data_IF_836752268631
#
_entry.id   IF_836752268631
#
_cell.length_a   1.000
_cell.length_b   1.000
_cell.length_c   1.000
_cell.angle_alpha   90.00
_cell.angle_beta   90.00
_cell.angle_gamma   90.00
#
_symmetry.space_group_name_H-M   'P 1'
#
loop_
_entity.id
_entity.type
_entity.pdbx_description
1 polymer ?
#
# COMPACT_ATOMS: atom_id res chain seq x y z
N UNK A 1 4.28 -6.39 23.62
CA UNK A 1 3.71 -5.34 22.90
C UNK A 1 4.04 -3.90 23.22
N UNK A 2 4.59 -3.61 22.54
CA UNK A 2 4.46 -1.72 22.88
C UNK A 2 2.71 -1.16 22.62
N UNK A 3 2.71 0.27 23.37
CA UNK A 3 0.93 0.42 23.49
C UNK A 3 1.50 1.52 22.82
N UNK A 4 0.45 2.06 21.40
CA UNK A 4 0.42 3.73 21.35
C UNK A 4 0.48 4.60 21.57
N UNK A 5 1.07 5.92 21.97
CA UNK A 5 0.96 6.88 21.81
C UNK A 5 -0.93 7.33 22.69
N UNK A 6 -0.71 8.02 23.84
CA UNK A 6 -2.29 7.51 24.76
C UNK A 6 -3.08 6.80 25.00
N UNK A 7 -2.70 5.62 24.36
CA UNK A 7 -3.58 4.30 24.66
C UNK A 7 -4.00 3.75 25.74
N UNK A 8 -2.65 4.35 26.83
CA UNK A 8 -2.83 3.77 27.97
C UNK A 8 -3.91 4.84 28.96
N UNK A 9 -3.88 6.08 28.16
CA UNK A 9 -4.66 7.10 28.70
C UNK A 9 -6.29 7.16 28.48
N UNK A 10 -6.73 6.14 27.72
CA UNK A 10 -7.70 5.89 27.08
C UNK A 10 -8.15 5.09 27.97
N UNK A 11 -9.89 5.76 28.20
CA UNK A 11 -10.92 4.81 29.22
C UNK A 11 -10.96 3.15 28.67
N UNK A 12 -11.18 2.21 29.91
CA UNK A 12 -10.81 0.43 29.90
C UNK A 12 -11.87 0.04 30.43
N UNK A 13 -12.26 -1.34 30.21
CA UNK A 13 -13.29 -1.99 31.13
C UNK A 13 -14.47 -2.08 30.09
N UNK A 14 -15.80 -2.80 30.40
CA UNK A 14 -16.97 -3.46 29.40
C UNK A 14 -17.67 -2.12 29.64
N UNK A 15 -17.76 -1.36 29.95
CA UNK A 15 -18.61 -0.17 30.72
C UNK A 15 -18.45 1.11 29.44
N UNK A 16 -17.00 1.03 28.52
CA UNK A 16 -16.49 1.95 27.93
C UNK A 16 -15.84 1.49 26.37
N UNK A 17 -16.98 -0.01 26.21
CA UNK A 17 -16.73 -0.96 25.10
C UNK A 17 -17.95 0.19 23.71
N UNK A 18 -18.28 1.07 24.16
CA UNK A 18 -19.11 1.60 23.01
C UNK A 18 -18.34 3.09 23.43
N UNK A 19 -17.73 3.36 24.14
CA UNK A 19 -16.84 4.85 23.89
C UNK A 19 -16.16 4.42 22.69
N UNK A 20 -15.79 5.83 21.66
CA UNK A 20 -15.28 5.55 20.56
C UNK A 20 -13.65 6.28 21.05
N UNK A 21 -12.61 5.68 20.33
CA UNK A 21 -11.53 5.85 20.74
C UNK A 21 -10.80 6.85 19.13
N UNK A 22 -10.78 7.91 19.46
CA UNK A 22 -10.22 8.57 18.36
C UNK A 22 -8.70 8.45 17.89
N UNK A 23 -8.07 8.08 16.67
CA UNK A 23 -6.95 7.88 16.82
C UNK A 23 -6.34 8.73 15.53
N UNK A 24 -5.24 9.76 15.01
CA UNK A 24 -4.66 10.03 14.18
C UNK A 24 -3.92 9.37 13.47
N UNK A 25 -3.62 9.14 11.95
CA UNK A 25 -2.10 8.44 11.48
C UNK A 25 -1.82 9.57 10.41
N UNK A 26 -0.43 9.49 10.42
CA UNK A 26 0.38 10.28 9.18
C UNK A 26 1.29 10.90 9.81
N UNK A 27 2.16 11.88 8.70
CA UNK A 27 3.24 12.65 9.11
C UNK A 27 3.02 13.74 10.42
N UNK A 28 1.87 14.10 10.20
CA UNK A 28 1.27 15.54 11.22
C UNK A 28 0.56 14.60 12.12
N UNK A 29 0.30 13.54 12.75
CA UNK A 29 -0.45 12.50 13.46
C UNK A 29 -0.28 13.61 15.18
N UNK A 30 1.18 14.27 15.45
CA UNK A 30 1.17 14.78 16.54
C UNK A 30 0.27 15.91 16.75
N UNK A 31 0.84 16.87 15.87
CA UNK A 31 0.29 17.95 15.61
C UNK A 31 -1.18 18.15 15.32
N UNK A 32 -2.11 17.47 14.97
CA UNK A 32 -3.88 16.93 14.84
C UNK A 32 -4.17 16.66 16.87
N UNK A 33 -3.07 15.69 17.08
CA UNK A 33 -3.60 15.00 18.09
C UNK A 33 -3.50 16.06 19.51
N UNK A 34 -2.44 16.72 19.58
CA UNK A 34 -2.41 18.04 20.20
C UNK A 34 -3.53 19.05 20.16
N UNK A 35 -4.08 19.31 19.04
CA UNK A 35 -4.96 20.35 18.55
C UNK A 35 -6.07 20.06 18.77
N UNK A 36 -6.63 18.80 18.35
CA UNK A 36 -7.58 17.95 19.71
C UNK A 36 -7.33 18.19 21.02
N UNK A 37 -7.10 17.98 21.54
CA UNK A 37 -6.65 17.86 23.04
C UNK A 37 -6.20 19.47 23.58
N UNK A 38 -5.88 20.30 23.03
CA UNK A 38 -5.87 21.69 23.64
C UNK A 38 -7.24 22.35 23.28
N UNK A 39 -7.77 22.15 21.87
CA UNK A 39 -9.30 22.82 21.62
C UNK A 39 -10.44 21.88 21.34
N UNK A 40 -10.47 21.13 20.20
CA UNK A 40 -11.96 20.51 19.67
C UNK A 40 -12.47 19.77 20.30
N UNK A 41 -11.30 18.92 21.30
CA UNK A 41 -11.75 17.83 22.12
C UNK A 41 -12.69 18.65 23.28
N UNK A 42 -11.95 19.78 23.67
CA UNK A 42 -12.57 20.67 24.86
C UNK A 42 -14.05 21.03 24.26
N UNK A 43 -14.03 21.39 23.10
CA UNK A 43 -15.46 21.42 22.50
C UNK A 43 -16.54 20.79 22.67
N UNK A 44 -16.03 19.28 22.17
CA UNK A 44 -16.62 18.29 22.52
C UNK A 44 -17.29 17.70 23.71
N UNK A 45 -16.47 18.60 24.59
CA UNK A 45 -16.31 17.79 26.24
C UNK A 45 -15.76 16.70 26.19
N UNK A 46 -14.59 16.65 25.37
CA UNK A 46 -13.94 15.21 25.22
C UNK A 46 -12.57 15.49 26.50
N UNK A 47 -12.07 15.22 27.24
CA UNK A 47 -10.83 15.45 27.46
C UNK A 47 -10.01 14.43 27.85
N UNK A 48 -10.22 13.31 26.93
CA UNK A 48 -9.27 12.16 26.89
C UNK A 48 -8.16 12.45 25.67
N UNK A 49 -6.91 12.64 25.87
CA UNK A 49 -5.68 12.60 24.66
C UNK A 49 -6.04 11.36 23.69
N UNK A 50 -6.15 11.87 22.59
CA UNK A 50 -6.50 10.97 20.87
C UNK A 50 -4.94 10.07 21.03
N UNK A 51 -5.30 8.68 20.62
CA UNK A 51 -4.08 8.03 20.48
C UNK A 51 -3.56 8.51 18.84
N UNK A 52 -2.09 8.97 18.74
CA UNK A 52 -1.89 9.19 17.39
C UNK A 52 -0.64 8.34 16.78
N UNK A 53 0.09 7.99 15.90
CA UNK A 53 0.58 7.15 15.01
C UNK A 53 1.62 8.27 13.92
N UNK A 54 2.57 8.52 14.45
CA UNK A 54 3.01 9.49 13.89
C UNK A 54 4.23 8.28 12.97
N UNK A 55 5.24 8.90 12.02
CA UNK A 55 6.32 8.05 11.07
C UNK A 55 6.65 6.79 12.36
N UNK A 56 6.83 7.42 13.01
CA UNK A 56 8.04 6.00 14.13
C UNK A 56 7.04 5.22 14.66
N UNK A 57 5.46 5.48 14.62
CA UNK A 57 4.48 4.22 15.17
C UNK A 57 3.75 3.79 14.69
N UNK A 58 3.83 4.50 12.86
CA UNK A 58 3.72 3.83 11.71
C UNK A 58 4.37 2.74 11.53
N UNK A 59 6.25 3.32 11.51
CA UNK A 59 7.10 1.75 10.88
C UNK A 59 7.08 0.55 12.02
N UNK A 60 6.78 0.93 13.18
CA UNK A 60 6.50 -0.02 14.17
C UNK A 60 4.96 -0.67 14.55
N UNK A 61 3.93 -0.27 13.18
CA UNK A 61 2.84 -0.79 13.68
C UNK A 61 2.56 -1.82 13.47
N UNK A 62 3.13 -3.00 13.07
CA UNK A 62 3.09 -4.70 13.53
C UNK A 62 3.44 -5.14 14.68
N UNK A 63 4.07 -4.31 15.58
CA UNK A 63 4.38 -4.56 17.27
C UNK A 63 3.68 -3.84 18.31
N UNK A 64 2.58 -2.66 17.56
CA UNK A 64 2.12 -1.95 18.35
C UNK A 64 0.51 -2.24 18.27
N UNK A 65 -0.02 -2.16 19.71
CA UNK A 65 -1.24 -1.58 20.24
C UNK A 65 -1.72 -0.69 19.67
N UNK A 66 -2.89 -0.66 18.88
CA UNK A 66 -3.60 0.84 18.27
C UNK A 66 -4.83 0.94 19.13
N UNK A 67 -5.51 0.08 19.74
CA UNK A 67 -6.78 0.00 20.32
C UNK A 67 -6.47 -0.55 21.53
N UNK A 68 -7.70 -0.40 22.45
CA UNK A 68 -7.37 -0.88 23.72
C UNK A 68 -8.60 -2.38 23.29
N UNK A 69 -8.04 -3.40 24.44
CA UNK A 69 -8.99 -4.85 23.90
C UNK A 69 -10.42 -4.56 24.65
N UNK A 70 -11.05 -4.81 23.33
CA UNK A 70 -12.53 -4.69 23.62
C UNK A 70 -13.62 -3.51 23.59
N UNK A 71 -12.99 -2.90 22.38
CA UNK A 71 -12.99 -1.51 22.07
C UNK A 71 -14.08 -1.84 20.86
N UNK A 72 -15.90 -1.41 20.70
CA UNK A 72 -15.92 -1.42 19.62
C UNK A 72 -16.51 -0.24 18.28
N UNK A 73 -16.14 0.16 19.07
CA UNK A 73 -16.17 1.83 17.96
C UNK A 73 -14.53 2.73 17.62
N UNK A 74 -14.21 3.15 16.28
CA UNK A 74 -12.90 3.68 16.29
C UNK A 74 -13.27 4.46 15.39
N UNK A 75 -12.16 5.87 15.54
CA UNK A 75 -12.58 6.82 14.65
C UNK A 75 -10.90 7.26 14.23
N UNK A 76 -10.77 7.14 12.82
CA UNK A 76 -9.64 7.35 12.28
C UNK A 76 -8.96 8.50 11.14
N UNK A 77 -8.33 9.51 11.99
CA UNK A 77 -8.42 10.77 11.38
C UNK A 77 -7.18 10.56 10.10
N UNK A 78 -6.57 10.41 8.88
CA UNK A 78 -5.70 11.25 8.48
C UNK A 78 -5.15 12.33 8.61
N UNK A 79 -3.74 12.24 9.23
CA UNK A 79 -3.34 13.59 9.70
C UNK A 79 -1.99 13.95 8.99
N UNK A 80 -1.90 14.88 7.47
CA UNK A 80 -0.40 14.72 6.67
C UNK A 80 -0.33 13.26 5.95
N UNK A 81 0.70 13.63 5.59
CA UNK A 81 0.85 12.02 4.62
C UNK A 81 0.73 10.91 4.92
N UNK A 82 -0.27 9.80 4.78
CA UNK A 82 -0.81 8.67 4.92
C UNK A 82 -0.36 7.88 3.80
N UNK A 83 0.57 6.57 3.78
CA UNK A 83 0.73 5.88 2.97
C UNK A 83 -0.63 4.65 2.58
N UNK A 84 -1.27 4.61 1.56
CA UNK A 84 -2.31 3.61 1.27
C UNK A 84 -2.16 2.26 2.07
N UNK A 85 -1.01 1.63 1.83
CA UNK A 85 -0.60 0.32 2.78
C UNK A 85 -0.49 -0.11 4.20
N UNK A 86 -0.27 1.56 4.40
CA UNK A 86 -0.40 1.62 6.17
C UNK A 86 -1.47 2.15 6.99
N UNK A 87 -2.42 2.23 5.52
CA UNK A 87 -4.16 2.93 6.18
C UNK A 87 -4.73 1.35 6.02
N UNK A 88 -4.64 0.48 5.13
CA UNK A 88 -4.91 -1.26 5.22
C UNK A 88 -4.37 -1.87 6.70
N UNK A 89 -2.88 -1.44 7.16
CA UNK A 89 -2.89 -2.04 7.84
C UNK A 89 -3.20 -2.14 9.05
N UNK A 90 -3.59 -0.68 9.48
CA UNK A 90 -4.37 0.06 10.52
C UNK A 90 -5.53 -0.63 10.59
N UNK A 91 -6.41 -0.89 9.66
CA UNK A 91 -7.87 -1.22 9.32
C UNK A 91 -7.67 -2.87 9.93
N UNK A 92 -6.86 -3.56 9.35
CA UNK A 92 -6.80 -4.97 9.41
C UNK A 92 -6.27 -5.13 11.05
N UNK A 93 -5.10 -3.90 12.08
CA UNK A 93 -5.11 -4.49 13.33
C UNK A 93 -6.49 -3.90 14.27
N UNK A 94 -7.37 -3.23 13.95
CA UNK A 94 -8.73 -2.84 14.11
C UNK A 94 -9.40 -4.38 13.99
N UNK A 95 -9.19 -4.70 13.05
CA UNK A 95 -10.30 -6.31 13.09
C UNK A 95 -9.80 -7.28 13.87
N UNK A 96 -8.60 -7.21 13.89
CA UNK A 96 -7.96 -8.32 15.00
C UNK A 96 -7.85 -7.77 16.16
N UNK A 97 -8.46 -6.63 16.59
CA UNK A 97 -8.56 -6.05 18.08
C UNK A 97 -10.16 -6.40 18.60
N UNK A 98 -10.86 -6.79 17.30
CA UNK A 98 -12.32 -6.58 17.85
C UNK A 98 -13.14 -5.40 17.34
N UNK A 99 -12.75 -4.55 16.73
CA UNK A 99 -13.22 -3.38 16.44
C UNK A 99 -14.49 -3.54 15.76
N UNK A 100 -15.77 -3.52 15.78
CA UNK A 100 -16.75 -3.83 15.20
C UNK A 100 -17.60 -2.16 14.51
N UNK A 101 -16.87 -1.18 14.15
CA UNK A 101 -17.45 -0.22 13.80
C UNK A 101 -16.41 1.03 13.77
N UNK A 102 -15.84 1.44 12.48
CA UNK A 102 -14.37 2.09 12.62
C UNK A 102 -14.95 2.99 11.79
N UNK A 103 -14.57 4.30 11.50
CA UNK A 103 -15.18 5.13 10.67
C UNK A 103 -13.68 6.22 10.18
N UNK A 104 -13.28 6.38 8.60
CA UNK A 104 -11.75 6.62 8.33
C UNK A 104 -11.93 8.21 8.12
N UNK A 105 -11.25 8.83 8.00
CA UNK A 105 -11.74 9.97 7.35
C UNK A 105 -10.67 10.47 6.44
N UNK A 106 -10.14 10.18 5.39
CA UNK A 106 -9.07 10.41 4.61
C UNK A 106 -8.76 11.92 4.48
N UNK A 107 -9.81 12.88 4.36
CA UNK A 107 -9.32 14.11 4.33
C UNK A 107 -8.88 15.26 5.46
N UNK A 108 -8.73 14.07 6.71
CA UNK A 108 -8.59 14.38 8.03
C UNK A 108 -9.72 15.01 9.13
N UNK A 109 -9.51 15.92 9.71
CA UNK A 109 -10.09 15.79 11.02
C UNK A 109 -11.52 16.45 11.03
N UNK A 110 -11.06 18.15 9.66
CA UNK A 110 -12.46 18.90 9.69
C UNK A 110 -12.95 18.58 8.21
N UNK A 111 -12.53 17.79 7.52
CA UNK A 111 -13.58 16.99 6.04
C UNK A 111 -14.85 16.49 6.77
N UNK A 112 -15.92 16.52 5.93
CA UNK A 112 -16.98 15.96 5.89
C UNK A 112 -17.14 14.23 5.27
N UNK A 113 -16.15 13.86 4.56
CA UNK A 113 -16.04 12.63 3.53
C UNK A 113 -15.12 11.72 4.40
N UNK A 114 -16.30 10.75 5.31
CA UNK A 114 -15.96 9.44 6.17
C UNK A 114 -16.45 8.27 4.74
N UNK A 115 -15.25 7.01 5.00
CA UNK A 115 -15.16 5.75 4.82
C UNK A 115 -16.03 4.92 6.20
N UNK A 116 -17.42 4.53 5.81
CA UNK A 116 -17.33 3.59 6.87
C UNK A 116 -16.69 1.99 7.00
N UNK A 117 -15.76 1.52 7.16
CA UNK A 117 -15.10 0.37 7.32
C UNK A 117 -15.81 -0.98 8.45
N UNK A 118 -16.97 -0.59 9.12
CA UNK A 118 -17.92 -2.07 9.21
C UNK A 118 -17.60 -3.37 8.42
N UNK A 119 -18.14 -3.41 6.90
CA UNK A 119 -18.14 -4.50 6.21
C UNK A 119 -16.26 -4.50 5.80
N UNK A 120 -15.76 -3.88 5.41
CA UNK A 120 -14.09 -4.34 5.70
C UNK A 120 -13.84 -4.93 7.06
N UNK A 121 -13.67 -4.66 7.78
CA UNK A 121 -13.36 -5.37 9.72
C UNK A 121 -14.31 -6.75 9.55
N UNK A 122 -15.48 -6.83 9.01
CA UNK A 122 -15.96 -7.98 8.78
C UNK A 122 -15.80 -8.99 7.86
N UNK A 123 -15.25 -8.45 7.00
CA UNK A 123 -14.35 -9.63 5.82
C UNK A 123 -13.06 -10.14 6.54
N UNK A 124 -12.14 -8.81 7.21
CA UNK A 124 -11.01 -9.66 7.23
C UNK A 124 -10.70 -10.00 8.64
N UNK A 125 -11.59 -10.18 9.68
CA UNK A 125 -11.90 -11.18 10.89
C UNK A 125 -12.42 -12.04 9.93
N UNK A 126 -13.29 -12.26 9.28
CA UNK A 126 -13.87 -13.50 8.77
C UNK A 126 -12.88 -14.75 7.83
N UNK A 127 -11.90 -13.71 7.05
CA UNK A 127 -10.86 -14.21 6.39
C UNK A 127 -9.59 -14.84 7.44
N UNK A 128 -9.28 -14.07 8.64
CA UNK A 128 -8.84 -14.49 9.68
C UNK A 128 -9.93 -15.81 10.69
N UNK A 129 -10.69 -16.08 10.57
CA UNK A 129 -11.19 -17.13 11.52
C UNK A 129 -11.38 -18.29 10.39
N UNK A 130 -11.24 -18.12 8.86
CA UNK A 130 -11.14 -19.24 8.36
C UNK A 130 -9.90 -19.66 7.95
N UNK A 131 -8.63 -18.44 8.20
CA UNK A 131 -7.64 -18.63 8.51
C UNK A 131 -7.01 -19.71 9.19
N UNK A 132 -7.39 -19.54 10.02
CA UNK A 132 -7.64 -20.21 12.02
C UNK A 132 -8.40 -21.48 11.87
N UNK A 133 -9.09 -21.80 10.93
CA UNK A 133 -10.26 -23.26 11.11
C UNK A 133 -9.76 -24.43 10.21
N UNK A 134 -8.33 -23.65 9.39
CA UNK A 134 -8.00 -24.71 8.20
C UNK A 134 -6.46 -25.06 8.92
N UNK A 135 -5.88 -24.08 9.71
CA UNK A 135 -4.93 -25.11 11.24
C UNK A 135 -4.90 -25.95 11.64
N UNK A 136 -6.95 -26.82 11.74
CA UNK A 136 -6.18 -28.12 12.69
C UNK A 136 -6.88 -29.12 11.59
N UNK A 137 -5.33 -29.90 11.40
CA UNK A 137 -4.70 -30.77 10.90
C UNK A 137 -3.59 -31.63 11.99
N UNK A 138 -3.61 -33.14 12.54
CA UNK A 138 -2.81 -33.14 13.39
C UNK A 138 -1.08 -33.42 12.47
N UNK A 139 -0.14 -32.69 12.71
CA UNK A 139 1.66 -33.08 12.56
C UNK A 139 1.65 -32.69 13.65
N UNK A 140 2.72 -33.13 14.42
CA UNK A 140 3.50 -33.14 15.42
C UNK A 140 4.72 -31.90 14.89
N UNK A 141 4.55 -31.20 15.58
CA UNK A 141 5.81 -30.37 15.10
C UNK A 141 5.49 -29.59 16.39
N UNK A 142 6.75 -29.61 17.16
CA UNK A 142 7.44 -29.20 18.58
C UNK A 142 6.61 -27.77 18.84
N UNK A 143 6.28 -27.11 20.03
CA UNK A 143 6.02 -25.66 20.43
C UNK A 143 7.29 -24.87 20.27
N UNK A 144 7.28 -23.85 19.44
CA UNK A 144 7.85 -22.81 18.99
C UNK A 144 7.60 -21.75 20.44
N UNK A 145 7.88 -22.05 21.40
CA UNK A 145 7.97 -20.80 22.48
C UNK A 145 8.08 -19.52 21.71
N UNK A 146 6.83 -18.72 22.28
CA UNK A 146 6.65 -17.38 22.11
C UNK A 146 7.70 -16.67 23.22
N UNK A 147 9.17 -16.23 22.29
CA UNK A 147 10.11 -15.20 22.95
C UNK A 147 10.12 -13.82 22.60
N UNK A 148 9.36 -12.56 23.03
CA UNK A 148 9.16 -11.57 22.85
C UNK A 148 10.75 -11.10 22.16
N UNK A 149 11.35 -11.67 21.31
CA UNK A 149 12.66 -11.09 20.62
C UNK A 149 12.22 -11.31 18.90
N UNK A 150 11.38 -10.79 18.26
CA UNK A 150 11.78 -10.49 16.79
C UNK A 150 12.67 -9.83 16.60
N UNK A 151 13.10 -9.87 16.90
CA UNK A 151 14.52 -8.97 16.03
C UNK A 151 14.81 -9.47 14.74
N UNK A 152 14.74 -9.03 13.80
CA UNK A 152 14.92 -9.39 12.17
C UNK A 152 16.07 -10.26 12.31
N UNK A 153 15.30 -11.32 12.06
CA UNK A 153 16.24 -12.55 11.75
C UNK A 153 17.14 -11.73 10.51
N UNK A 154 18.70 -12.13 11.00
CA UNK A 154 19.58 -11.82 10.13
C UNK A 154 19.38 -12.13 8.88
N UNK A 155 20.01 -11.44 7.83
CA UNK A 155 19.39 -11.60 6.43
C UNK A 155 19.78 -12.85 5.89
N UNK A 156 21.12 -13.49 6.46
CA UNK A 156 21.52 -14.93 6.79
C UNK A 156 20.90 -15.97 6.98
N UNK A 157 19.95 -15.59 7.87
CA UNK A 157 19.31 -16.96 8.91
C UNK A 157 18.02 -16.63 8.24
N UNK A 158 17.52 -16.09 7.13
CA UNK A 158 16.01 -16.28 6.92
C UNK A 158 15.95 -17.63 5.99
N UNK A 159 14.82 -17.75 5.31
CA UNK A 159 14.40 -18.78 3.95
C UNK A 159 14.83 -17.62 2.97
N UNK A 160 14.37 -18.61 1.86
CA UNK A 160 15.15 -17.76 0.41
C UNK A 160 13.90 -17.37 -0.07
N UNK A 161 12.68 -17.73 0.57
CA UNK A 161 11.61 -17.04 0.28
C UNK A 161 11.20 -15.75 1.32
N UNK A 162 11.81 -15.99 2.40
CA UNK A 162 11.93 -14.76 3.11
C UNK A 162 12.68 -13.88 2.86
N UNK A 163 13.83 -13.84 2.22
CA UNK A 163 14.87 -12.88 1.31
C UNK A 163 14.23 -12.46 0.12
N UNK A 164 13.38 -13.46 -0.54
CA UNK A 164 12.94 -12.98 -1.71
C UNK A 164 11.82 -11.93 -1.29
N UNK A 165 11.05 -11.93 -0.31
CA UNK A 165 10.07 -10.75 0.26
C UNK A 165 10.46 -9.50 0.45
N UNK A 166 12.13 -9.36 1.08
CA UNK A 166 12.58 -8.22 1.30
C UNK A 166 13.15 -7.65 0.11
N UNK A 167 13.15 -8.91 -0.92
CA UNK A 167 14.00 -7.68 -2.43
C UNK A 167 12.43 -7.12 -2.82
N UNK A 168 11.23 -7.80 -2.37
CA UNK A 168 9.98 -7.49 -3.43
C UNK A 168 9.97 -6.10 -2.60
N UNK A 169 9.86 -6.19 -1.20
CA UNK A 169 9.63 -4.65 -0.83
C UNK A 169 10.81 -4.04 -0.84
N UNK A 170 11.84 -4.20 -0.93
CA UNK A 170 12.94 -2.91 -1.63
C UNK A 170 11.83 -2.23 -2.77
N UNK A 171 11.31 -2.92 -3.66
CA UNK A 171 11.20 -2.13 -5.21
C UNK A 171 9.39 -2.39 -4.58
N UNK A 172 8.84 -1.62 -3.40
CA UNK A 172 7.63 -1.11 -3.10
C UNK A 172 6.21 -2.38 -3.60
N UNK A 173 6.67 -3.96 -3.59
CA UNK A 173 6.05 -4.76 -3.81
C UNK A 173 5.26 -4.61 -5.06
N UNK A 174 6.20 -3.61 -6.17
CA UNK A 174 5.29 -3.40 -7.01
C UNK A 174 6.40 -4.19 -8.43
N UNK A 175 6.55 -5.12 -8.35
CA UNK A 175 7.03 -6.68 -9.31
C UNK A 175 5.93 -7.58 -9.85
N UNK A 176 6.00 -7.77 -11.54
CA UNK A 176 5.43 -8.49 -12.02
C UNK A 176 6.37 -9.40 -12.75
N UNK A 177 5.64 -10.53 -13.40
CA UNK A 177 6.73 -11.49 -14.12
C UNK A 177 5.71 -11.69 -15.38
N UNK A 178 6.48 -11.01 -16.44
CA UNK A 178 6.27 -11.62 -18.18
C UNK A 178 5.86 -13.28 -18.17
N UNK A 179 4.61 -13.54 -18.32
CA UNK A 179 4.26 -14.84 -19.03
C UNK A 179 5.00 -16.11 -19.24
N UNK A 180 5.32 -15.57 -20.99
CA UNK A 180 6.39 -15.96 -21.65
C UNK A 180 8.26 -15.89 -21.75
N UNK A 181 8.43 -14.99 -20.96
CA UNK A 181 9.69 -14.48 -21.18
C UNK A 181 10.32 -14.88 -19.65
N UNK A 182 9.62 -15.27 -18.74
CA UNK A 182 10.05 -15.12 -17.24
C UNK A 182 10.46 -13.89 -16.75
N UNK A 183 10.58 -12.69 -17.49
CA UNK A 183 11.09 -11.13 -17.33
C UNK A 183 10.33 -10.46 -16.33
N UNK A 184 11.31 -10.55 -15.04
CA UNK A 184 10.49 -9.19 -14.13
C UNK A 184 10.26 -8.28 -13.91
N UNK A 185 9.12 -7.09 -14.48
CA UNK A 185 9.23 -6.21 -14.66
C UNK A 185 9.33 -5.21 -13.43
N UNK A 186 9.27 -3.94 -13.04
CA UNK A 186 8.67 -3.08 -11.95
C UNK A 186 8.34 -2.09 -12.19
N UNK A 187 6.73 -1.62 -11.87
CA UNK A 187 6.17 -0.91 -12.28
C UNK A 187 6.99 0.50 -11.47
N UNK A 188 6.99 2.03 -12.70
CA UNK A 188 7.62 2.77 -12.37
C UNK A 188 6.72 4.08 -11.87
N UNK A 189 5.19 3.38 -11.86
CA UNK A 189 3.98 4.79 -12.15
C UNK A 189 3.62 5.01 -12.48
N UNK A 190 4.45 4.80 -13.83
CA UNK A 190 3.71 5.24 -15.52
C UNK A 190 3.46 3.74 -16.62
N UNK A 191 4.50 3.14 -16.03
CA UNK A 191 4.93 1.96 -17.34
C UNK A 191 5.44 0.43 -16.51
N UNK A 192 5.55 -0.55 -16.51
CA UNK A 192 6.23 -1.64 -16.48
C UNK A 192 7.50 -1.91 -17.02
N UNK A 193 8.57 -1.38 -16.64
CA UNK A 193 9.87 -1.93 -16.98
C UNK A 193 10.53 -3.05 -16.71
N UNK A 194 11.21 -3.60 -17.87
CA UNK A 194 11.66 -4.78 -17.33
C UNK A 194 13.26 -4.55 -16.50
N UNK A 195 13.32 -5.38 -15.71
CA UNK A 195 14.23 -5.75 -14.53
C UNK A 195 14.76 -6.86 -14.70
N UNK A 196 16.54 -6.78 -15.08
CA UNK A 196 17.04 -7.87 -15.38
C UNK A 196 17.55 -8.79 -14.40
N UNK A 197 17.98 -10.33 -14.28
CA UNK A 197 18.19 -10.92 -12.90
C UNK A 197 19.30 -10.30 -12.22
N UNK A 198 19.92 -10.05 -13.54
CA UNK A 198 21.29 -9.32 -12.53
C UNK A 198 21.22 -8.24 -12.00
N UNK A 199 20.43 -7.31 -12.09
CA UNK A 199 20.21 -5.98 -11.88
C UNK A 199 19.20 -6.35 -10.61
N UNK A 200 18.00 -7.50 -10.16
CA UNK A 200 17.62 -8.29 -9.10
C UNK A 200 18.98 -8.50 -8.35
N UNK A 201 19.68 -9.58 -8.90
CA UNK A 201 20.99 -9.58 -7.48
C UNK A 201 21.93 -9.03 -6.95
N UNK A 202 21.86 -7.63 -8.30
CA UNK A 202 22.96 -6.60 -7.64
C UNK A 202 22.04 -6.09 -6.37
N UNK A 203 20.65 -5.84 -6.57
CA UNK A 203 19.94 -5.24 -5.68
C UNK A 203 19.55 -5.87 -4.07
N UNK A 204 19.07 -7.37 -4.37
CA UNK A 204 19.73 -7.79 -3.51
C UNK A 204 21.11 -7.77 -2.50
N UNK A 205 22.20 -7.80 -3.45
CA UNK A 205 23.37 -7.68 -2.78
C UNK A 205 23.67 -6.56 -2.13
N UNK A 206 23.21 -5.09 -2.54
CA UNK A 206 23.40 -4.11 -1.83
C UNK A 206 22.48 -4.32 -0.65
N UNK A 207 21.04 -4.58 -0.32
CA UNK A 207 20.16 -5.12 0.67
C UNK A 207 21.32 -5.83 2.30
N UNK A 208 21.66 -7.05 1.28
CA UNK A 208 23.03 -7.57 2.33
C UNK A 208 24.41 -6.65 2.86
N UNK A 209 24.50 -6.13 1.87
CA UNK A 209 26.02 -5.27 2.62
C UNK A 209 25.01 -3.85 3.35
N UNK A 210 24.26 -2.83 3.03
CA UNK A 210 23.31 -1.73 3.69
C UNK A 210 23.08 -2.68 5.28
N UNK A 211 23.03 -4.13 5.29
CA UNK A 211 22.40 -4.27 6.97
C UNK A 211 23.95 -5.05 7.52
N UNK A 212 24.91 -4.66 6.68
CA UNK A 212 26.06 -5.22 7.34
C UNK A 212 26.35 -7.03 7.16
N UNK A 213 25.55 -7.81 6.33
CA UNK A 213 25.88 -9.23 6.63
C UNK A 213 26.43 -10.18 6.06
N UNK A 214 27.49 -10.92 5.49
CA UNK A 214 28.19 -11.58 4.93
C UNK A 214 26.66 -12.19 3.79
N UNK A 215 27.03 -12.05 2.80
CA UNK A 215 26.11 -12.94 1.87
C UNK A 215 27.59 -13.87 0.74
N UNK A 216 26.24 -14.74 0.16
CA UNK A 216 26.86 -15.74 -0.83
C UNK A 216 26.16 -15.76 -2.47
N UNK A 217 26.66 -16.10 -3.07
CA UNK A 217 26.02 -15.77 -4.33
C UNK A 217 24.50 -16.79 -4.57
N UNK A 218 24.47 -17.66 -4.23
CA UNK A 218 23.73 -18.87 -3.77
C UNK A 218 22.52 -18.73 -2.96
N UNK A 219 22.94 -17.74 -2.00
CA UNK A 219 21.88 -17.01 -0.83
C UNK A 219 21.12 -16.02 -1.69
N UNK A 220 21.83 -14.84 -2.60
CA UNK A 220 21.34 -13.99 -3.93
C UNK A 220 20.58 -14.72 -4.55
N UNK A 221 20.78 -15.53 -5.11
CA UNK A 221 20.46 -15.62 -6.77
C UNK A 221 18.93 -16.79 -6.24
N UNK A 222 18.94 -17.88 -4.97
CA UNK A 222 17.74 -18.58 -4.85
C UNK A 222 16.78 -17.60 -4.02
N UNK A 223 17.31 -16.16 -3.39
CA UNK A 223 16.12 -15.15 -3.07
C UNK A 223 15.55 -14.41 -3.92
N UNK A 224 16.06 -14.29 -5.23
CA UNK A 224 15.58 -13.63 -6.67
C UNK A 224 14.61 -14.75 -7.33
N UNK A 225 14.83 -16.42 -7.58
CA UNK A 225 14.42 -17.31 -7.94
C UNK A 225 13.12 -17.58 -7.19
N UNK A 226 13.08 -17.71 -5.95
CA UNK A 226 12.06 -17.78 -4.77
C UNK A 226 10.93 -16.71 -4.98
N UNK A 227 11.71 -15.38 -5.24
CA UNK A 227 10.67 -13.93 -5.50
C UNK A 227 10.00 -14.61 -6.61
N UNK A 228 10.74 -15.00 -7.61
CA UNK A 228 9.71 -14.76 -9.03
C UNK A 228 8.93 -15.43 -8.91
N UNK A 229 8.55 -16.90 -8.39
CA UNK A 229 7.65 -17.71 -8.18
C UNK A 229 6.13 -17.10 -7.18
N UNK A 230 6.00 -16.35 -6.65
CA UNK A 230 5.40 -15.62 -5.79
C UNK A 230 5.14 -14.33 -6.46
N UNK A 231 5.66 -13.61 -7.76
CA UNK A 231 5.45 -12.35 -8.61
C UNK A 231 3.65 -12.89 -8.89
N UNK A 232 3.15 -11.42 -9.27
CA UNK A 232 1.89 -11.79 -10.10
C UNK A 232 2.34 -11.65 -11.36
N UNK A 233 1.89 -12.87 -12.07
CA UNK A 233 2.11 -12.38 -13.68
C UNK A 233 1.14 -11.35 -14.10
N UNK A 234 2.06 -10.83 -14.68
CA UNK A 234 1.54 -9.35 -16.00
C UNK A 234 0.41 -10.14 -16.96
N UNK A 235 -1.13 -9.08 -17.31
CA UNK A 235 -1.83 -8.83 -17.76
C UNK A 235 -1.28 -8.44 -19.34
N UNK A 236 -2.31 -8.32 -20.15
CA UNK A 236 -2.25 -7.89 -21.55
C UNK A 236 -2.41 -6.46 -21.67
N UNK A 237 -1.57 -5.39 -22.28
CA UNK A 237 -1.83 -3.98 -22.55
C UNK A 237 -3.36 -4.44 -23.43
N UNK A 238 -4.21 -3.16 -22.62
CA UNK A 238 -4.82 -2.91 -23.94
C UNK A 238 -4.36 -2.36 -24.77
N UNK A 239 -4.80 -2.78 -26.32
CA UNK A 239 -4.69 -1.95 -27.41
C UNK A 239 -5.23 -0.57 -27.92
N UNK A 240 -6.53 -0.04 -27.30
CA UNK A 240 -6.95 1.12 -27.40
C UNK A 240 -6.20 1.85 -25.90
N UNK A 241 -5.09 1.85 -25.61
CA UNK A 241 -4.62 2.61 -24.30
C UNK A 241 -3.46 3.20 -24.67
N UNK A 242 -3.60 4.29 -24.62
CA UNK A 242 -1.96 5.48 -24.84
C UNK A 242 -1.33 5.73 -23.61
N UNK A 243 -0.24 5.71 -23.06
CA UNK A 243 0.30 6.03 -22.16
C UNK A 243 1.18 7.32 -22.37
N UNK A 244 0.46 8.15 -21.77
CA UNK A 244 1.81 9.23 -22.17
C UNK A 244 2.36 9.82 -20.43
N UNK A 245 3.11 10.65 -20.44
CA UNK A 245 3.73 11.00 -18.35
C UNK A 245 2.68 11.30 -17.83
N UNK A 246 1.45 11.82 -18.06
CA UNK A 246 0.65 12.50 -16.92
C UNK A 246 -0.45 11.72 -17.02
N UNK A 247 -0.54 10.39 -17.43
CA UNK A 247 -1.59 9.38 -17.87
C UNK A 247 -2.22 8.43 -18.92
N UNK A 248 -3.12 8.00 -19.32
CA UNK A 248 -3.31 7.42 -20.28
C UNK A 248 -4.87 7.60 -20.50
N UNK A 249 -4.85 7.70 -21.86
CA UNK A 249 -5.83 7.97 -23.02
C UNK A 249 -6.15 6.56 -23.39
N UNK A 250 -7.72 6.67 -23.22
CA UNK A 250 -8.58 5.50 -24.14
C UNK A 250 -8.83 5.94 -25.44
N UNK A 251 -8.63 5.81 -26.55
CA UNK A 251 -9.09 5.49 -27.80
C UNK A 251 -10.59 5.23 -28.40
N UNK A 252 -10.83 4.46 -27.35
CA UNK A 252 -12.31 4.32 -27.73
C UNK A 252 -13.52 4.54 -27.08
N UNK A 253 -13.09 5.35 -25.59
CA UNK A 253 -14.14 6.56 -24.84
C UNK A 253 -13.40 7.57 -25.32
N UNK A 254 -12.77 8.23 -25.93
CA UNK A 254 -12.04 9.41 -25.77
C UNK A 254 -11.57 10.06 -24.13
N UNK A 255 -11.68 9.56 -23.29
CA UNK A 255 -11.59 10.11 -22.07
C UNK A 255 -9.88 9.58 -21.64
N UNK A 256 -9.22 10.74 -20.96
CA UNK A 256 -8.03 10.78 -20.41
C UNK A 256 -7.88 10.26 -19.05
N UNK A 257 -7.27 9.71 -18.13
CA UNK A 257 -7.28 9.22 -16.74
C UNK A 257 -5.97 8.73 -16.31
N UNK A 258 -5.99 8.93 -15.06
CA UNK A 258 -4.83 8.61 -14.23
C UNK A 258 -4.09 7.16 -14.70
N UNK A 259 -2.83 6.93 -14.08
CA UNK A 259 -2.46 5.75 -14.70
C UNK A 259 -2.85 4.71 -13.64
N UNK A 260 -3.02 3.71 -14.09
CA UNK A 260 -3.66 2.37 -13.10
C UNK A 260 -2.35 0.60 -13.83
N UNK A 261 -1.75 0.73 -12.84
CA UNK A 261 -0.74 -0.58 -13.24
C UNK A 261 -1.27 -2.05 -13.60
N UNK A 262 -2.27 -2.06 -13.16
CA UNK A 262 -3.60 -2.92 -14.34
C UNK A 262 -3.69 -3.07 -15.55
N UNK A 263 -3.13 -1.78 -15.63
CA UNK A 263 -3.31 -1.61 -17.53
C UNK A 263 -1.67 -2.16 -17.87
N UNK A 264 -1.00 -2.55 -17.32
CA UNK A 264 -0.01 -3.41 -17.77
C UNK A 264 1.17 -2.61 -19.48
N UNK A 265 0.62 -1.09 -18.89
CA UNK A 265 1.99 -0.31 -20.00
C UNK A 265 3.16 -0.82 -20.17
N UNK A 266 3.76 -1.05 -21.20
CA UNK A 266 4.78 -1.51 -21.34
C UNK A 266 5.97 -0.09 -21.78
N UNK A 267 5.34 1.16 -22.15
CA UNK A 267 5.75 1.94 -23.32
C UNK A 267 4.83 3.11 -23.36
N UNK A 268 5.25 4.31 -22.45
CA UNK A 268 4.51 5.43 -22.68
C UNK A 268 5.25 6.50 -23.19
N UNK A 269 4.24 7.40 -23.91
CA UNK A 269 5.18 8.67 -24.46
C UNK A 269 5.61 9.49 -22.89
N UNK A 270 6.90 10.52 -23.40
CA UNK A 270 7.21 11.34 -22.40
C UNK A 270 6.46 12.44 -22.17
N UNK A 271 5.61 12.74 -23.67
CA UNK A 271 4.85 14.07 -23.48
C UNK A 271 3.63 13.98 -22.51
N UNK A 272 3.83 15.25 -21.96
CA UNK A 272 2.10 14.81 -21.62
C UNK A 272 0.79 15.24 -22.67
N UNK A 273 0.17 14.44 -21.86
CA UNK A 273 -1.55 14.94 -23.07
C UNK A 273 -2.26 16.31 -22.25
N UNK A 274 -2.54 16.80 -23.20
CA UNK A 274 -3.39 18.32 -23.10
C UNK A 274 -4.67 18.08 -23.51
N UNK A 275 -5.25 18.06 -22.80
CA UNK A 275 -6.87 18.78 -23.75
C UNK A 275 -6.81 19.92 -24.84
N UNK A 276 -7.95 19.80 -25.82
CA UNK A 276 -7.35 21.04 -27.17
C UNK A 276 -7.29 22.36 -25.81
N UNK A 277 -7.16 23.36 -26.58
CA UNK A 277 -7.40 24.74 -26.31
C UNK A 277 -8.53 25.56 -26.42
N UNK A 278 -9.19 26.25 -25.41
CA UNK A 278 -10.44 26.65 -26.10
C UNK A 278 -10.76 27.53 -27.12
N UNK A 279 -11.92 26.61 -28.33
CA UNK A 279 -11.23 27.06 -29.55
C UNK A 279 -10.94 26.20 -30.11
N UNK A 280 -10.64 25.65 -29.65
CA UNK A 280 -9.10 24.76 -30.63
C UNK A 280 -10.20 23.95 -31.90
N UNK A 281 -10.11 24.01 -33.01
CA UNK A 281 -10.84 22.66 -33.56
C UNK A 281 -9.54 22.96 -35.25
N UNK A 282 -9.89 21.31 -35.30
CA UNK A 282 -9.25 20.80 -36.68
C UNK A 282 -9.16 21.59 -38.07
N UNK A 283 -10.53 22.01 -38.28
CA UNK A 283 -11.13 23.05 -39.03
C UNK A 283 -9.92 24.55 -38.77
N UNK A 284 -10.05 24.93 -38.05
CA UNK A 284 -9.29 26.22 -37.85
C UNK A 284 -7.81 26.60 -37.52
N UNK A 285 -7.64 25.54 -36.62
CA UNK A 285 -6.09 25.41 -36.25
C UNK A 285 -5.01 24.38 -37.11
N UNK A 286 -5.46 23.27 -37.73
CA UNK A 286 -4.99 22.39 -38.77
C UNK A 286 -5.73 21.90 -40.04
N UNK A 287 -6.20 23.19 -40.85
CA UNK A 287 -6.94 22.70 -41.91
C UNK A 287 -7.12 22.08 -43.13
N UNK A 288 -5.71 21.84 -42.66
CA UNK A 288 -4.75 20.95 -43.73
C UNK A 288 -4.79 18.96 -43.42
N UNK A 289 -4.80 19.11 -42.35
CA UNK A 289 -5.01 17.21 -41.49
C UNK A 289 -5.38 16.75 -41.90
N UNK A 290 -7.14 16.94 -42.31
CA UNK A 290 -7.42 15.36 -42.83
C UNK A 290 -6.41 15.37 -44.47
N UNK A 291 -6.01 16.64 -45.02
CA UNK A 291 -5.44 15.79 -46.67
C UNK A 291 -4.07 15.48 -46.29
N UNK A 292 -3.37 15.85 -45.58
CA UNK A 292 -1.89 15.38 -44.55
C UNK A 292 -1.75 13.65 -44.33
N UNK A 293 -3.10 13.49 -43.78
CA UNK A 293 -3.56 12.03 -43.32
C UNK A 293 -3.50 11.41 -44.33
N UNK A 294 -4.51 11.70 -45.25
CA UNK A 294 -4.60 11.15 -46.56
C UNK A 294 -3.36 10.64 -47.64
N UNK A 295 -2.53 11.68 -47.74
CA UNK A 295 -1.00 11.36 -48.63
C UNK A 295 -0.40 10.75 -48.08
N UNK A 296 -0.38 10.69 -46.18
CA UNK A 296 0.54 9.86 -45.55
C UNK A 296 -0.13 7.96 -45.88
N UNK A 297 -1.41 7.81 -46.22
CA UNK A 297 -1.70 6.59 -46.24
C UNK A 297 -2.16 6.11 -47.42
N UNK A 298 -2.51 7.01 -48.67
CA UNK A 298 -2.72 6.94 -49.76
C UNK A 298 -1.62 6.69 -50.79
N UNK A 299 -0.45 6.57 -50.54
CA UNK A 299 1.04 6.23 -51.28
C UNK A 299 1.14 4.86 -51.18
N UNK A 300 0.11 4.15 -50.26
CA UNK A 300 0.93 2.34 -49.94
C UNK A 300 0.19 1.97 -50.76
#
# INVERSE_FOLDING_TARGET
MKSAPNLKKQPRGKKHADTEVIIFAGSDAWAHAKQWQEQDGRLAGDNVPPVWLGEQQLAELDNLQIVPDGRYRVRLYQAGLLRPGLVNTIGQKLAVAGVRDADYYPEGMHSQKRENWREYLERERAEQAEKKKVVELPVKKKERVKDDNASSLALNQMGASQRGEVLLAHYGGELAIHADSDTVHHYNGVVWEPVQDKELQRAMAQIFIDAEISYSQNAIKSAVDTMKLSLPVMGNTARNLIGFSNGVFDTRTGNFREHNKNDWLLIASELPFSPPAEGETLATHAPNFWKWLRRSVAEN
#
